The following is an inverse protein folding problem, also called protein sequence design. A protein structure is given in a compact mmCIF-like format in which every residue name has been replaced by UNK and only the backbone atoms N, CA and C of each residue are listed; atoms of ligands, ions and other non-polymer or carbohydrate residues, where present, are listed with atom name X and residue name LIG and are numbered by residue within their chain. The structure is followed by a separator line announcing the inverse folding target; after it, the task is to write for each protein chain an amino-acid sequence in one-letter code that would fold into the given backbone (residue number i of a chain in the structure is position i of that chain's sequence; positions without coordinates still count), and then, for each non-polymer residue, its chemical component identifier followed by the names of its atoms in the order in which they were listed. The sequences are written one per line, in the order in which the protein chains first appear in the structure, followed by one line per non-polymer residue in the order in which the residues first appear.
data_IF_207087903222
#
_entry.id   IF_207087903222
#
_cell.length_a   1.000
_cell.length_b   1.000
_cell.length_c   1.000
_cell.angle_alpha   90.00
_cell.angle_beta   90.00
_cell.angle_gamma   90.00
#
_symmetry.space_group_name_H-M   'P 1'
#
loop_
_entity.id
_entity.type
_entity.pdbx_description
1 polymer ?
#
# COMPACT_ATOMS: atom_id res chain seq x y z
N UNK A 1 0.28 1.71 13.25
CA UNK A 1 -1.06 2.23 12.79
C UNK A 1 -2.07 1.25 11.85
N UNK A 2 -3.16 1.31 12.81
CA UNK A 2 -4.50 0.19 12.39
C UNK A 2 -5.40 1.01 10.93
N UNK A 3 -5.25 -0.02 9.92
CA UNK A 3 -6.42 0.71 8.88
C UNK A 3 -7.57 -0.31 8.76
N UNK A 4 -8.65 0.82 8.83
CA UNK A 4 -9.72 0.31 8.76
C UNK A 4 -10.62 0.12 7.30
N UNK A 5 -11.52 -0.33 6.63
CA UNK A 5 -11.85 -0.27 5.58
C UNK A 5 -13.71 -0.78 5.16
N UNK A 6 -14.19 0.61 5.23
CA UNK A 6 -15.32 0.12 5.37
C UNK A 6 -16.27 1.41 4.57
N UNK A 7 -17.68 1.39 4.32
CA UNK A 7 -18.40 2.63 4.04
C UNK A 7 -19.39 2.94 4.91
N UNK A 8 -19.51 2.62 6.18
CA UNK A 8 -20.38 2.90 6.91
C UNK A 8 -19.90 3.52 8.48
N UNK A 9 -20.15 4.80 8.94
CA UNK A 9 -19.37 5.49 9.85
C UNK A 9 -19.52 4.82 11.34
N UNK A 10 -20.75 3.88 11.42
CA UNK A 10 -20.92 3.58 12.43
C UNK A 10 -20.15 2.20 13.32
N UNK A 11 -20.12 1.30 11.68
CA UNK A 11 -18.58 0.43 11.86
C UNK A 11 -17.39 1.02 11.93
N UNK A 12 -16.69 1.89 11.61
CA UNK A 12 -15.39 3.02 11.74
C UNK A 12 -14.95 2.83 13.15
N UNK A 13 -16.62 4.02 13.67
CA UNK A 13 -16.49 4.29 15.30
C UNK A 13 -16.09 3.35 16.12
N UNK A 14 -17.43 2.23 15.75
CA UNK A 14 -17.23 0.92 16.34
C UNK A 14 -15.28 -0.04 16.79
N UNK A 15 -15.73 0.02 15.24
CA UNK A 15 -14.34 -0.48 15.27
C UNK A 15 -12.92 0.30 16.11
N UNK A 16 -13.03 1.01 16.05
CA UNK A 16 -11.83 2.89 16.37
C UNK A 16 -11.17 1.67 17.68
N UNK A 17 -13.13 2.52 18.65
CA UNK A 17 -12.98 2.54 19.79
C UNK A 17 -12.30 1.10 20.10
N UNK A 18 -12.77 -0.37 19.83
CA UNK A 18 -12.45 -1.18 20.30
C UNK A 18 -10.33 -1.33 20.26
N UNK A 19 -9.98 -0.48 19.12
CA UNK A 19 -8.30 -0.12 18.88
C UNK A 19 -8.25 0.58 19.88
N UNK A 20 -8.76 1.81 20.24
CA UNK A 20 -8.25 2.78 21.15
C UNK A 20 -8.25 1.88 22.55
N UNK A 21 -9.34 0.88 22.86
CA UNK A 21 -8.91 0.44 24.14
C UNK A 21 -8.04 -0.67 24.17
N UNK A 22 -7.27 -1.00 22.69
CA UNK A 22 -6.16 -2.17 22.64
C UNK A 22 -5.01 -0.77 22.73
N UNK A 23 -4.69 0.30 23.06
CA UNK A 23 -3.81 1.66 23.26
C UNK A 23 -3.21 2.29 21.79
N UNK A 24 -3.85 1.65 20.99
CA UNK A 24 -3.60 2.73 19.49
C UNK A 24 -4.29 4.01 19.79
N UNK A 25 -3.97 5.23 19.20
CA UNK A 25 -4.16 6.30 19.50
C UNK A 25 -4.53 7.22 18.00
N UNK A 26 -4.20 6.53 17.12
CA UNK A 26 -4.32 6.89 15.72
C UNK A 26 -4.84 5.47 14.69
N UNK A 27 -5.49 5.88 13.99
CA UNK A 27 -6.55 4.75 12.86
C UNK A 27 -6.54 5.77 11.32
N UNK A 28 -6.56 4.72 10.30
CA UNK A 28 -6.35 4.87 9.26
C UNK A 28 -7.72 4.36 8.53
N UNK A 29 -8.00 5.83 7.63
CA UNK A 29 -9.41 5.34 6.98
C UNK A 29 -8.92 4.90 5.19
N UNK A 30 -9.33 3.59 4.77
CA UNK A 30 -8.76 3.50 3.57
C UNK A 30 -9.82 3.45 2.64
N UNK A 31 -9.62 4.62 1.79
CA UNK A 31 -10.35 5.24 0.05
C UNK A 31 -9.67 4.98 -0.61
N UNK A 32 -8.37 3.98 -0.54
CA UNK A 32 -7.76 3.72 -1.52
C UNK A 32 -8.21 2.76 -2.40
N UNK A 33 -8.55 1.54 -1.87
CA UNK A 33 -8.38 -0.03 -2.41
C UNK A 33 -9.01 0.50 -3.96
N UNK A 34 -8.78 -0.34 -4.59
CA UNK A 34 -9.16 -0.25 -6.44
C UNK A 34 -9.55 -1.52 -6.47
N UNK A 35 -9.60 -2.63 -5.62
CA UNK A 35 -10.00 -4.23 -5.41
C UNK A 35 -11.48 -4.20 -5.99
N UNK A 36 -12.26 -4.57 -7.62
CA UNK A 36 -13.31 -4.98 -7.56
C UNK A 36 -14.36 -5.61 -6.54
N UNK A 37 -13.73 -6.21 -6.12
CA UNK A 37 -14.75 -7.07 -4.94
C UNK A 37 -15.28 -5.67 -3.43
N UNK A 38 -13.96 -4.99 -3.43
CA UNK A 38 -14.32 -3.77 -2.62
C UNK A 38 -15.22 -2.70 -3.11
N UNK A 39 -14.88 -2.37 -4.17
CA UNK A 39 -15.54 -0.87 -4.85
C UNK A 39 -16.50 -1.24 -5.12
N UNK A 40 -17.21 -2.65 -5.71
CA UNK A 40 -18.60 -3.27 -6.05
C UNK A 40 -19.60 -2.47 -4.79
N UNK A 41 -19.02 -2.72 -3.46
CA UNK A 41 -19.59 -2.74 -2.00
C UNK A 41 -19.70 -0.96 -1.67
N UNK A 42 -19.11 -0.16 -2.64
CA UNK A 42 -18.59 1.37 -2.33
C UNK A 42 -17.81 1.01 -1.43
N UNK A 43 -17.17 0.52 -1.39
CA UNK A 43 -15.84 0.42 -0.07
C UNK A 43 -14.06 0.87 -0.60
N UNK A 44 -13.52 1.29 0.11
CA UNK A 44 -12.52 1.97 -0.48
C UNK A 44 -12.22 2.93 -1.34
N UNK A 45 -11.45 2.96 -2.52
CA UNK A 45 -11.73 3.60 -3.80
C UNK A 45 -13.23 3.97 -4.31
N UNK A 46 -14.12 2.82 -4.19
CA UNK A 46 -15.56 2.56 -4.84
C UNK A 46 -16.24 3.82 -3.67
N UNK A 47 -16.00 4.59 -2.53
CA UNK A 47 -16.74 5.20 -1.90
C UNK A 47 -16.37 7.00 -2.64
N UNK A 48 -15.52 6.68 -3.30
CA UNK A 48 -14.90 8.35 -4.14
C UNK A 48 -15.99 8.59 -4.88
N UNK A 49 -16.26 7.68 -5.24
CA UNK A 49 -17.61 8.15 -6.45
C UNK A 49 -18.97 8.82 -6.12
N UNK A 50 -18.77 8.56 -4.54
CA UNK A 50 -20.59 9.22 -3.76
C UNK A 50 -20.37 10.15 -2.66
N UNK A 51 -20.02 10.97 -3.23
CA UNK A 51 -19.38 12.55 -2.47
C UNK A 51 -19.93 12.40 -1.38
N UNK A 52 -21.28 12.85 -1.31
CA UNK A 52 -22.16 12.65 -0.06
C UNK A 52 -22.56 11.59 1.38
N UNK A 53 -21.93 10.41 0.39
CA UNK A 53 -22.33 8.99 0.92
C UNK A 53 -20.79 9.30 2.46
N UNK A 54 -19.47 9.76 1.27
CA UNK A 54 -18.56 9.85 2.16
C UNK A 54 -18.36 10.85 2.98
N UNK A 55 -19.53 12.54 2.96
CA UNK A 55 -19.38 12.90 3.65
C UNK A 55 -20.18 12.85 5.10
N UNK A 56 -21.44 12.03 5.07
CA UNK A 56 -22.22 11.13 5.98
C UNK A 56 -21.40 10.25 6.93
N UNK A 57 -20.48 9.38 6.31
CA UNK A 57 -18.99 8.78 6.61
C UNK A 57 -18.41 9.84 7.36
N UNK A 58 -17.64 10.11 6.78
CA UNK A 58 -16.62 11.73 7.55
C UNK A 58 -17.41 12.31 8.83
N UNK A 59 -18.32 12.73 8.66
CA UNK A 59 -19.14 13.53 9.56
C UNK A 59 -19.74 11.93 11.28
N UNK A 60 -19.55 11.65 11.07
CA UNK A 60 -20.42 10.46 11.69
C UNK A 60 -18.98 9.68 12.25
N UNK A 61 -17.96 9.58 11.76
CA UNK A 61 -16.49 9.45 12.25
C UNK A 61 -15.77 10.40 13.25
N UNK A 62 -15.84 11.67 12.48
CA UNK A 62 -15.07 12.94 13.30
C UNK A 62 -16.45 13.52 14.28
N UNK A 63 -17.50 13.60 14.34
CA UNK A 63 -18.49 13.64 15.31
C UNK A 63 -17.92 12.92 16.45
N UNK A 64 -17.76 11.48 16.02
CA UNK A 64 -17.89 10.80 17.05
C UNK A 64 -16.77 10.69 18.21
N UNK A 65 -15.48 11.18 17.51
CA UNK A 65 -14.46 10.42 18.48
C UNK A 65 -13.52 11.50 17.87
N UNK A 66 -13.53 12.35 19.08
CA UNK A 66 -12.71 13.49 19.06
C UNK A 66 -11.25 12.59 20.10
N UNK A 67 -11.29 11.79 20.87
CA UNK A 67 -9.99 11.27 21.34
C UNK A 67 -9.03 10.59 20.24
N UNK A 68 -9.42 10.26 18.82
CA UNK A 68 -8.82 9.14 17.97
C UNK A 68 -8.74 9.82 16.74
N UNK A 69 -6.99 10.29 16.42
CA UNK A 69 -6.69 10.32 15.87
C UNK A 69 -6.80 10.01 14.76
N UNK A 70 -7.69 10.59 13.05
CA UNK A 70 -7.86 9.59 12.26
C UNK A 70 -7.31 10.28 10.87
N UNK A 71 -6.36 9.30 10.29
CA UNK A 71 -5.70 9.55 9.26
C UNK A 71 -6.07 9.08 7.99
N UNK A 72 -6.16 9.49 6.35
CA UNK A 72 -7.16 8.79 5.21
C UNK A 72 -6.03 8.56 4.31
N UNK A 73 -6.24 7.66 3.85
CA UNK A 73 -5.63 7.03 2.68
C UNK A 73 -6.47 7.02 1.57
N UNK A 74 -6.39 7.89 0.28
CA UNK A 74 -6.96 7.46 -0.85
C UNK A 74 -6.46 7.76 -1.95
N UNK A 75 -7.24 7.89 -2.92
CA UNK A 75 -7.04 8.02 -4.49
C UNK A 75 -7.78 9.33 -4.97
N UNK A 76 -7.35 10.02 -6.20
CA UNK A 76 -7.82 10.83 -6.67
C UNK A 76 -9.27 11.18 -7.18
N UNK A 77 -9.84 9.79 -7.07
CA UNK A 77 -11.40 9.62 -7.75
C UNK A 77 -11.25 7.90 -8.23
N UNK A 78 -12.33 7.95 -8.32
CA UNK A 78 -12.96 6.31 -9.45
C UNK A 78 -12.95 6.37 -10.82
N UNK A 79 -13.13 7.41 -11.32
CA UNK A 79 -13.17 7.08 -12.98
C UNK A 79 -12.87 8.49 -13.54
N UNK A 80 -12.85 9.86 -13.02
CA UNK A 80 -12.47 11.08 -13.69
C UNK A 80 -11.24 11.42 -12.57
N UNK A 81 -10.23 12.29 -13.63
CA UNK A 81 -9.39 13.13 -12.20
C UNK A 81 -10.29 14.54 -11.84
N UNK A 82 -11.34 14.88 -12.48
CA UNK A 82 -12.20 16.22 -12.50
C UNK A 82 -12.68 15.44 -10.91
N UNK A 83 -12.95 14.38 -10.40
CA UNK A 83 -13.37 14.08 -8.85
C UNK A 83 -12.45 14.82 -8.18
N UNK A 84 -11.67 14.85 -8.31
CA UNK A 84 -10.78 15.18 -7.01
C UNK A 84 -10.60 16.64 -6.46
N UNK A 85 -10.74 17.56 -7.18
CA UNK A 85 -10.98 18.91 -6.15
C UNK A 85 -12.29 19.06 -5.33
N UNK A 86 -13.56 18.38 -5.45
CA UNK A 86 -14.66 18.02 -4.88
C UNK A 86 -14.06 17.11 -3.52
N UNK A 87 -13.32 15.71 -3.90
CA UNK A 87 -13.28 15.19 -2.47
C UNK A 87 -11.58 16.08 -1.49
N UNK A 88 -11.10 16.74 -2.34
CA UNK A 88 -10.15 17.76 -1.77
C UNK A 88 -10.88 19.08 -0.84
N UNK A 89 -11.97 19.41 -1.43
CA UNK A 89 -13.10 20.06 -0.67
C UNK A 89 -13.33 19.53 0.89
N UNK A 90 -14.01 18.27 0.24
CA UNK A 90 -14.45 17.34 1.68
C UNK A 90 -13.82 17.16 2.75
N UNK A 91 -12.59 16.61 2.09
CA UNK A 91 -11.21 16.51 3.38
C UNK A 91 -10.74 17.46 4.35
N UNK A 92 -10.91 18.86 3.79
CA UNK A 92 -10.34 19.65 4.20
C UNK A 92 -11.52 20.63 5.48
N UNK A 93 -12.67 19.88 5.12
CA UNK A 93 -13.49 20.37 6.21
C UNK A 93 -13.31 19.66 7.56
N UNK A 94 -12.73 18.50 7.34
CA UNK A 94 -12.10 17.49 9.01
C UNK A 94 -10.80 17.62 9.29
N UNK A 95 -10.52 17.28 10.40
CA UNK A 95 -9.21 17.59 11.47
C UNK A 95 -8.72 16.59 11.11
N UNK A 96 -8.28 16.47 9.84
CA UNK A 96 -7.61 14.60 9.45
C UNK A 96 -6.41 14.69 9.73
N UNK A 97 -6.02 13.92 10.63
CA UNK A 97 -4.53 14.00 11.27
C UNK A 97 -3.72 13.84 9.94
N UNK A 98 -4.08 13.07 8.78
CA UNK A 98 -2.82 13.21 7.94
C UNK A 98 -3.14 12.46 6.63
N UNK A 99 -3.23 12.87 5.62
CA UNK A 99 -3.56 12.85 3.97
C UNK A 99 -2.94 12.21 3.35
N UNK A 100 -2.33 10.92 3.16
CA UNK A 100 -1.91 9.81 2.05
C UNK A 100 -2.58 9.70 0.80
N UNK A 101 -1.93 10.52 0.09
CA UNK A 101 -2.87 10.60 -1.81
C UNK A 101 -1.78 9.70 -2.55
N UNK A 102 -2.60 8.53 -3.33
CA UNK A 102 -1.97 8.19 -4.01
C UNK A 102 -2.33 8.57 -5.28
N UNK A 103 -1.96 9.19 -5.91
CA UNK A 103 -2.56 10.14 -7.09
C UNK A 103 -2.60 9.16 -8.68
N UNK A 104 -3.74 8.61 -8.57
CA UNK A 104 -4.57 7.23 -9.47
C UNK A 104 -5.56 7.33 -9.12
N UNK A 105 -6.56 6.96 -10.30
CA UNK A 105 -7.77 6.80 -10.39
C UNK A 105 -8.30 4.71 -10.29
N UNK A 106 -9.30 5.04 -9.46
CA UNK A 106 -9.41 3.70 -9.55
C UNK A 106 -8.99 2.75 -10.33
N UNK A 107 -9.48 3.23 -11.42
CA UNK A 107 -10.04 1.96 -12.97
C UNK A 107 -8.70 1.77 -13.40
N UNK A 108 -7.71 3.08 -12.81
CA UNK A 108 -5.73 2.82 -13.12
C UNK A 108 -5.50 1.53 -12.78
N UNK A 109 -6.25 1.17 -11.75
CA UNK A 109 -5.15 -0.05 -10.35
C UNK A 109 -3.75 0.83 -10.23
N UNK A 110 -3.19 -0.04 -10.93
CA UNK A 110 -1.23 0.70 -10.84
C UNK A 110 -0.57 0.62 -12.33
N UNK A 111 -1.49 0.83 -13.21
CA UNK A 111 -1.23 1.10 -14.80
C UNK A 111 -0.74 2.29 -14.87
N UNK A 112 -0.27 2.90 -15.94
CA UNK A 112 -0.20 4.07 -16.08
C UNK A 112 0.77 4.70 -15.34
N UNK A 113 0.88 6.34 -15.65
CA UNK A 113 1.83 7.33 -14.87
C UNK A 113 0.51 7.65 -13.54
N UNK A 114 1.63 7.96 -13.00
CA UNK A 114 1.01 9.12 -11.87
C UNK A 114 0.25 10.28 -12.25
N UNK A 115 -0.68 10.70 -11.36
CA UNK A 115 -0.70 12.37 -11.60
C UNK A 115 -0.91 13.26 -11.02
N UNK A 116 0.82 13.37 -11.26
CA UNK A 116 1.42 14.90 -10.11
C UNK A 116 0.58 15.76 -10.16
N UNK A 117 -0.08 16.05 -11.03
CA UNK A 117 -0.76 17.72 -11.11
C UNK A 117 -1.87 17.66 -10.13
N UNK A 118 -2.15 16.40 -9.72
CA UNK A 118 -3.34 16.00 -8.93
C UNK A 118 -2.38 16.41 -7.26
N UNK A 119 -1.62 15.77 -7.27
CA UNK A 119 -0.67 16.12 -5.89
C UNK A 119 -0.45 17.34 -5.97
N UNK A 120 0.21 17.96 -6.60
CA UNK A 120 0.24 19.56 -7.10
C UNK A 120 -0.66 19.99 -6.26
N UNK A 121 -1.70 20.02 -7.04
CA UNK A 121 -3.13 20.99 -6.22
C UNK A 121 -3.51 20.21 -4.58
N UNK A 122 -2.97 18.78 -4.14
CA UNK A 122 -3.74 18.65 -2.99
C UNK A 122 -2.33 19.39 -2.06
N UNK A 123 -1.09 19.67 -2.47
CA UNK A 123 -0.12 20.63 -1.68
C UNK A 123 -0.89 22.13 -1.49
N UNK A 124 -1.31 22.66 -2.59
CA UNK A 124 -1.31 24.15 -2.89
C UNK A 124 -2.79 24.11 -1.91
N UNK A 125 -4.06 23.05 -1.52
CA UNK A 125 -4.94 23.55 -0.67
C UNK A 125 -5.06 23.42 0.57
N UNK A 126 -3.75 22.12 1.02
CA UNK A 126 -4.13 21.63 2.61
C UNK A 126 -3.25 22.66 3.42
N UNK A 127 -3.20 22.60 4.55
CA UNK A 127 -2.17 23.63 5.22
C UNK A 127 -1.26 22.60 5.92
N UNK A 128 -1.44 21.25 6.29
CA UNK A 128 -0.75 20.30 6.60
C UNK A 128 -0.18 19.87 5.08
N UNK A 129 1.22 18.86 4.70
CA UNK A 129 1.67 18.51 3.78
C UNK A 129 1.03 16.76 3.93
N UNK A 130 0.39 16.95 2.58
CA UNK A 130 -0.12 15.74 2.25
C UNK A 130 1.31 14.95 2.07
N UNK A 131 1.26 13.18 2.53
CA UNK A 131 1.95 12.01 2.00
C UNK A 131 1.58 11.67 0.89
N UNK A 132 2.84 11.62 0.07
CA UNK A 132 2.83 11.32 -0.88
C UNK A 132 3.05 9.54 -1.24
N UNK A 133 1.97 8.62 -2.06
CA UNK A 133 2.42 7.59 -2.06
C UNK A 133 1.83 7.23 -3.94
N UNK A 134 3.02 6.86 -4.83
CA UNK A 134 3.02 6.38 -6.03
C UNK A 134 4.35 6.18 -6.64
N UNK A 135 4.13 5.17 -7.22
CA UNK A 135 5.76 4.96 -7.54
C UNK A 135 7.06 4.71 -7.46
N UNK A 136 6.98 4.55 -5.99
CA UNK A 136 8.29 4.96 -5.43
C UNK A 136 9.48 3.67 -5.16
N UNK A 137 10.09 3.38 -5.87
CA UNK A 137 10.48 1.58 -5.65
C UNK A 137 11.79 1.64 -5.43
N UNK A 138 13.14 2.30 -5.75
CA UNK A 138 14.11 2.59 -5.27
C UNK A 138 14.42 3.81 -4.40
N UNK A 139 15.16 3.46 -3.76
CA UNK A 139 16.35 4.61 -3.07
C UNK A 139 16.37 5.82 -3.90
N UNK A 140 16.70 5.81 -5.64
CA UNK A 140 16.93 6.60 -6.23
C UNK A 140 15.55 7.51 -6.46
N UNK A 141 14.45 6.50 -7.13
CA UNK A 141 13.02 7.63 -6.88
C UNK A 141 12.61 8.08 -5.91
N UNK A 142 12.66 7.58 -4.49
CA UNK A 142 12.41 8.65 -3.65
C UNK A 142 13.74 9.89 -3.39
N UNK A 143 14.61 9.47 -3.74
CA UNK A 143 15.82 10.72 -4.03
C UNK A 143 15.48 11.88 -4.87
N UNK A 144 14.91 11.54 -6.06
CA UNK A 144 14.30 12.33 -7.48
C UNK A 144 12.97 13.07 -6.67
N UNK A 145 12.37 12.31 -6.28
CA UNK A 145 10.80 12.89 -5.36
C UNK A 145 11.63 14.04 -4.58
N UNK A 146 11.61 13.62 -3.59
CA UNK A 146 12.40 14.93 -2.34
C UNK A 146 13.35 15.90 -2.87
N UNK A 147 14.14 15.35 -4.21
CA UNK A 147 14.23 16.91 -4.59
C UNK A 147 13.77 17.96 -5.55
N UNK A 148 12.59 17.23 -6.22
CA UNK A 148 11.25 18.05 -6.93
C UNK A 148 10.11 18.14 -5.76
N UNK A 149 10.45 17.94 -4.79
CA UNK A 149 9.26 18.83 -3.36
C UNK A 149 9.49 18.27 -1.83
N UNK A 150 10.75 19.48 -2.17
CA UNK A 150 11.50 19.75 -0.79
C UNK A 150 10.49 19.90 0.29
N UNK A 151 9.31 20.29 0.46
CA UNK A 151 8.54 20.86 1.38
C UNK A 151 7.75 19.37 1.81
N UNK A 152 7.79 18.00 1.12
CA UNK A 152 7.20 17.27 1.27
C UNK A 152 8.00 15.74 2.22
N UNK A 153 7.63 16.08 3.89
CA UNK A 153 8.19 15.24 4.90
C UNK A 153 8.07 13.49 5.38
N UNK A 154 7.18 12.85 4.36
CA UNK A 154 6.78 11.83 4.32
C UNK A 154 6.72 11.52 3.12
N UNK A 155 6.96 10.23 2.71
CA UNK A 155 6.52 9.13 1.76
C UNK A 155 6.22 7.72 2.07
N UNK A 156 4.90 7.15 1.87
CA UNK A 156 4.53 5.70 1.54
C UNK A 156 5.14 5.10 0.76
N UNK A 157 5.78 3.77 0.95
CA UNK A 157 6.36 3.31 0.06
C UNK A 157 5.61 1.43 -0.40
N UNK A 158 4.96 1.10 -1.14
CA UNK A 158 4.71 -0.08 -0.78
C UNK A 158 5.18 -1.00 -1.54
N UNK A 159 5.02 -1.51 -3.09
CA UNK A 159 5.28 -2.30 -3.66
C UNK A 159 7.10 -2.39 -3.83
N UNK A 160 7.65 -1.52 -3.32
CA UNK A 160 9.19 -1.30 -3.31
C UNK A 160 9.70 -1.78 -2.33
N UNK A 161 9.42 -1.57 -1.02
CA UNK A 161 9.48 -2.59 0.07
C UNK A 161 9.42 -3.65 -0.34
N UNK A 162 8.22 -4.71 -0.54
CA UNK A 162 8.33 -5.62 -0.89
C UNK A 162 9.36 -6.51 -1.81
N UNK A 163 9.52 -5.79 -3.18
CA UNK A 163 11.08 -6.13 -4.04
C UNK A 163 11.94 -5.79 -3.78
N UNK A 164 12.51 -4.53 -2.60
CA UNK A 164 13.70 -4.21 -1.48
C UNK A 164 13.06 -4.59 -0.26
N UNK A 165 12.91 -5.63 0.88
CA UNK A 165 12.81 -5.50 1.82
C UNK A 165 14.32 -4.27 2.29
N UNK A 166 15.43 -4.28 1.79
CA UNK A 166 16.22 -3.62 2.55
C UNK A 166 15.91 -1.80 2.09
N UNK A 167 15.54 -1.61 1.20
CA UNK A 167 14.82 -0.28 0.95
C UNK A 167 14.71 1.07 2.17
N UNK A 168 13.96 0.71 3.17
CA UNK A 168 14.19 1.85 4.50
C UNK A 168 15.36 1.77 4.90
N UNK A 169 16.60 0.37 4.73
CA UNK A 169 17.79 0.77 5.18
C UNK A 169 18.89 1.68 3.48
N UNK A 170 18.28 1.14 3.05
CA UNK A 170 19.33 2.04 1.59
C UNK A 170 18.59 3.75 1.89
N UNK A 171 17.47 4.12 2.19
CA UNK A 171 17.90 5.39 2.18
C UNK A 171 18.44 6.10 3.06
N UNK A 172 19.05 5.50 4.34
CA UNK A 172 19.57 6.03 5.17
C UNK A 172 21.28 5.58 4.65
N UNK A 173 21.52 5.24 3.58
CA UNK A 173 22.79 5.40 2.98
C UNK A 173 23.08 3.91 3.57
N UNK A 174 22.67 2.82 3.99
CA UNK A 174 23.02 1.28 4.05
C UNK A 174 23.14 0.78 2.96
N UNK A 175 23.62 -0.81 2.85
CA UNK A 175 23.65 -1.79 2.00
C UNK A 175 22.62 -2.58 1.01
N UNK A 176 22.48 -3.02 0.19
CA UNK A 176 21.45 -3.74 -0.39
C UNK A 176 20.86 -4.95 0.63
N UNK A 177 19.71 -5.79 0.51
CA UNK A 177 19.63 -6.99 1.00
C UNK A 177 20.52 -8.11 0.37
N UNK A 178 21.34 -9.05 1.45
CA UNK A 178 22.15 -9.73 0.83
C UNK A 178 21.27 -11.22 0.13
N UNK A 179 21.85 -12.05 -0.46
CA UNK A 179 20.86 -13.34 -0.54
C UNK A 179 20.56 -13.69 0.74
N UNK A 180 21.16 -14.24 1.39
CA UNK A 180 21.42 -14.68 3.12
C UNK A 180 20.31 -13.61 3.97
N UNK A 181 19.69 -12.47 3.60
CA UNK A 181 18.65 -11.64 4.31
C UNK A 181 17.53 -11.77 3.57
N UNK A 182 17.57 -11.72 2.24
CA UNK A 182 16.27 -12.24 1.40
C UNK A 182 15.56 -13.54 1.37
N UNK A 183 16.86 -14.34 1.71
CA UNK A 183 16.21 -15.40 1.80
C UNK A 183 15.29 -16.07 3.76
N UNK A 184 16.40 -15.09 4.12
CA UNK A 184 15.62 -15.27 6.18
C UNK A 184 14.42 -14.91 5.90
N UNK A 185 14.28 -13.33 5.18
CA UNK A 185 12.94 -12.84 5.13
C UNK A 185 11.90 -13.92 4.24
N UNK A 186 11.95 -14.19 3.17
CA UNK A 186 10.77 -15.52 2.53
C UNK A 186 10.43 -16.65 3.73
N UNK A 187 11.51 -17.40 3.85
CA UNK A 187 11.82 -18.30 5.19
C UNK A 187 10.56 -18.04 6.50
N UNK A 188 11.14 -17.17 6.62
CA UNK A 188 10.10 -16.40 7.81
C UNK A 188 8.81 -15.88 7.69
N UNK A 189 8.50 -15.51 6.77
CA UNK A 189 7.10 -15.21 5.82
C UNK A 189 6.48 -16.59 5.45
N UNK A 190 6.71 -17.79 4.98
CA UNK A 190 6.45 -18.53 5.00
C UNK A 190 6.00 -19.69 5.98
N UNK A 191 7.15 -19.49 7.29
CA UNK A 191 6.51 -19.93 8.26
C UNK A 191 5.43 -19.00 9.21
N UNK A 192 5.63 -17.85 9.03
CA UNK A 192 4.54 -17.36 10.04
C UNK A 192 3.16 -17.41 9.36
N UNK A 193 2.61 -17.71 7.95
CA UNK A 193 1.44 -18.08 7.02
C UNK A 193 1.10 -19.33 7.31
N UNK A 194 2.12 -20.53 7.76
CA UNK A 194 1.87 -21.86 7.73
C UNK A 194 1.66 -21.69 9.19
N UNK A 195 1.98 -21.19 10.17
CA UNK A 195 1.62 -20.89 11.44
C UNK A 195 -0.09 -20.34 11.66
N UNK A 196 -0.03 -19.62 10.73
CA UNK A 196 -1.80 -18.84 10.89
C UNK A 196 -2.61 -19.32 9.76
N UNK A 197 -2.37 -19.64 8.97
CA UNK A 197 -3.72 -19.75 7.84
C UNK A 197 -3.67 -21.53 7.60
N UNK A 198 -4.79 -22.26 7.46
CA UNK A 198 -5.17 -23.60 7.58
C UNK A 198 -4.92 -24.12 6.11
N UNK A 199 -4.40 -24.78 5.91
CA UNK A 199 -3.77 -25.86 4.40
C UNK A 199 -3.18 -24.49 4.13
N UNK A 200 -2.41 -25.28 2.38
CA UNK A 200 -1.26 -25.02 1.83
C UNK A 200 -1.89 -24.00 0.67
N UNK A 201 -3.28 -23.94 -0.14
CA UNK A 201 -3.51 -23.03 -0.74
C UNK A 201 -3.42 -21.97 -0.15
N UNK A 202 -4.04 -21.03 0.96
CA UNK A 202 -4.19 -19.84 1.44
C UNK A 202 -2.82 -19.29 1.61
N UNK A 203 -1.69 -20.03 1.89
CA UNK A 203 -0.18 -20.18 2.44
C UNK A 203 0.66 -19.78 0.78
N UNK A 204 0.43 -20.81 -0.13
CA UNK A 204 0.67 -20.55 -1.55
C UNK A 204 -0.09 -19.14 -2.21
N UNK A 205 -0.82 -18.43 -1.84
CA UNK A 205 -1.81 -17.67 -2.67
C UNK A 205 -0.73 -16.56 -2.05
N UNK A 206 -0.74 -16.33 -1.01
CA UNK A 206 0.59 -15.11 0.07
C UNK A 206 1.50 -15.27 -0.77
N UNK A 207 1.89 -16.37 -0.75
CA UNK A 207 4.06 -16.32 -1.24
C UNK A 207 3.44 -16.29 -2.86
N UNK A 208 3.01 -16.70 -3.78
CA UNK A 208 2.73 -15.82 -5.04
C UNK A 208 2.31 -14.67 -4.77
N UNK A 209 1.24 -13.89 -4.10
CA UNK A 209 1.43 -12.84 -3.72
C UNK A 209 2.91 -11.64 -3.62
N UNK A 210 3.95 -12.25 -2.83
CA UNK A 210 5.05 -11.70 -2.29
C UNK A 210 5.86 -12.15 -3.84
N UNK A 211 6.28 -12.79 -4.62
CA UNK A 211 6.97 -13.11 -5.64
C UNK A 211 6.53 -11.94 -6.77
N UNK A 212 5.64 -11.87 -7.12
CA UNK A 212 4.94 -10.77 -7.19
C UNK A 212 6.16 -9.49 -7.99
N UNK A 213 6.22 -9.38 -6.61
CA UNK A 213 7.41 -8.14 -6.22
C UNK A 213 8.45 -8.95 -5.62
N UNK A 214 8.93 -9.98 -4.53
CA UNK A 214 10.10 -9.75 -4.55
C UNK A 214 11.19 -10.54 -5.90
N UNK A 215 10.52 -10.70 -6.73
CA UNK A 215 11.28 -11.43 -7.85
C UNK A 215 11.86 -10.41 -8.47
N UNK A 216 11.48 -9.21 -8.61
CA UNK A 216 12.55 -8.21 -9.06
C UNK A 216 13.37 -7.78 -8.08
N UNK A 217 14.02 -8.42 -7.28
CA UNK A 217 15.36 -8.29 -6.83
C UNK A 217 16.64 -9.42 -7.08
N UNK A 218 15.85 -10.31 -8.45
CA UNK A 218 16.70 -11.25 -8.99
C UNK A 218 16.30 -10.85 -10.50
N UNK A 219 17.16 -11.58 -11.28
CA UNK A 219 17.33 -11.75 -12.69
C UNK A 219 17.24 -13.68 -13.27
N UNK A 220 16.93 -13.68 -14.61
CA UNK A 220 16.62 -15.03 -14.88
C UNK A 220 15.49 -15.62 -14.04
N UNK A 221 14.94 -15.04 -13.88
CA UNK A 221 13.58 -15.95 -12.74
C UNK A 221 12.32 -16.59 -13.33
N UNK A 222 12.42 -16.52 -14.61
CA UNK A 222 11.14 -17.30 -15.70
C UNK A 222 10.77 -18.06 -15.22
N UNK A 223 11.73 -19.63 -15.28
CA UNK A 223 11.58 -20.42 -14.93
C UNK A 223 11.12 -21.00 -13.69
N UNK A 224 11.69 -20.28 -12.48
CA UNK A 224 11.14 -20.77 -11.00
C UNK A 224 9.96 -20.08 -11.10
N UNK A 225 10.10 -18.66 -11.59
CA UNK A 225 8.29 -17.95 -11.28
C UNK A 225 7.24 -18.96 -12.13
N UNK A 226 7.60 -19.97 -13.11
CA UNK A 226 6.57 -20.21 -13.59
C UNK A 226 6.27 -21.63 -12.67
N UNK A 227 7.45 -22.26 -11.87
CA UNK A 227 7.15 -23.58 -10.86
C UNK A 227 6.21 -23.13 -9.64
N UNK A 228 6.74 -21.98 -9.27
CA UNK A 228 6.06 -21.25 -7.88
C UNK A 228 4.55 -21.32 -8.02
N UNK A 229 4.28 -20.78 -9.56
CA UNK A 229 3.02 -20.44 -9.99
C UNK A 229 2.09 -21.53 -10.01
N UNK A 230 2.87 -22.50 -10.21
CA UNK A 230 1.69 -23.77 -10.44
C UNK A 230 2.52 -25.10 -9.11
N UNK A 231 2.90 -24.82 -8.42
CA UNK A 231 2.87 -25.35 -7.49
C UNK A 231 1.45 -25.25 -6.35
N UNK A 232 1.07 -26.91 -6.45
CA UNK A 232 -0.27 -26.97 -5.95
C UNK A 232 -0.38 -27.07 -4.24
N UNK A 233 1.13 -27.38 -3.77
CA UNK A 233 1.33 -27.94 -2.55
C UNK A 233 2.65 -27.23 -1.37
N UNK A 234 2.68 -26.69 -0.74
CA UNK A 234 3.97 -25.96 -0.29
C UNK A 234 5.47 -27.09 -0.06
N UNK A 235 5.21 -28.40 -0.10
CA UNK A 235 6.48 -29.14 -0.81
C UNK A 235 6.78 -29.39 -2.45
N UNK A 236 6.02 -28.60 -3.24
CA UNK A 236 6.02 -28.54 -4.23
C UNK A 236 6.62 -27.16 -4.97
N UNK A 237 6.37 -26.04 -3.83
CA UNK A 237 6.64 -24.66 -3.96
C UNK A 237 7.75 -24.93 -3.27
N UNK A 238 8.08 -24.97 -2.35
CA UNK A 238 10.17 -25.14 -1.69
C UNK A 238 11.22 -24.95 -2.14
N UNK A 239 10.96 -26.21 -3.30
CA UNK A 239 12.01 -26.78 -4.58
C UNK A 239 12.20 -25.23 -5.07
N UNK A 240 11.13 -24.92 -6.17
CA UNK A 240 11.52 -23.79 -6.57
C UNK A 240 11.74 -22.42 -5.92
N UNK A 241 11.33 -22.28 -5.03
CA UNK A 241 11.86 -20.80 -4.09
C UNK A 241 13.24 -21.31 -4.10
N UNK A 242 13.35 -21.99 -3.45
CA UNK A 242 14.57 -22.07 -2.96
C UNK A 242 15.85 -22.04 -4.46
N UNK A 243 15.60 -22.73 -5.37
CA UNK A 243 16.42 -22.28 -6.36
C UNK A 243 16.60 -21.00 -6.91
N UNK A 244 15.03 -20.40 -6.52
CA UNK A 244 15.62 -18.69 -7.48
C UNK A 244 16.31 -18.37 -6.10
N UNK A 245 15.86 -18.30 -4.95
CA UNK A 245 17.06 -17.84 -3.98
C UNK A 245 18.74 -17.78 -4.21
N UNK A 246 18.91 -19.19 -4.27
CA UNK A 246 20.38 -19.45 -4.56
C UNK A 246 20.49 -19.18 -5.56
N UNK A 247 20.02 -19.60 -6.74
CA UNK A 247 21.22 -19.45 -8.16
C UNK A 247 20.40 -18.67 -8.51
N UNK A 248 19.55 -17.73 -8.94
CA UNK A 248 18.82 -16.78 -9.66
C UNK A 248 20.32 -15.42 -8.79
N UNK A 249 20.99 -14.97 -10.16
CA UNK A 249 21.56 -13.29 -9.88
C UNK A 249 21.06 -12.41 -9.02
N UNK A 250 21.40 -11.67 -8.04
CA UNK A 250 20.73 -9.98 -7.60
C UNK A 250 20.98 -9.08 -8.57
N UNK A 251 19.90 -8.58 -8.36
CA UNK A 251 19.76 -7.50 -8.98
C UNK A 251 20.48 -6.15 -8.03
N UNK A 252 21.08 -5.16 -9.07
CA UNK A 252 21.66 -4.11 -7.81
C UNK A 252 20.58 -3.13 -7.22
N UNK A 253 19.48 -2.68 -8.08
CA UNK A 253 17.89 -2.26 -7.69
C UNK A 253 17.41 -3.03 -7.97
N UNK A 254 16.02 -3.37 -7.28
CA UNK A 254 14.99 -4.17 -7.53
C UNK A 254 14.16 -3.57 -8.90
N UNK A 255 12.91 -4.75 -9.36
CA UNK A 255 12.87 -3.41 -10.99
C UNK A 255 11.57 -4.29 -10.74
N UNK A 256 10.52 -3.58 -10.64
CA UNK A 256 9.67 -3.73 -10.43
C UNK A 256 8.45 -3.65 -12.07
N UNK A 257 7.94 -4.46 -12.72
CA UNK A 257 6.73 -4.61 -13.82
C UNK A 257 5.65 -4.22 -13.51
N UNK A 258 5.29 -3.03 -13.85
CA UNK A 258 3.94 -2.25 -13.81
C UNK A 258 2.89 -2.30 -14.97
#
# INVERSE_FOLDING_TARGET
MPQLLTNRGDYFVWAARELYAMGYREVNFNLGCPSGTVTAKHKGAGLLAYPEELERCLDEIFGTLPEMRVSIKTRIGKNDPAEWPRLLDIYARYPVAELIVHPRLQKEFYRGAVHRDAFDAALAQRQDVPVYNGDLFTAADVAAFCRQYPQVDAVMVGRGLIADPALGRRLRGGAPASRQELTAFHDRLLADYRQRLSGDTPVLHRMRELWNYLSGSFERTERELKAIRKAKTVAEYLPAAQRLLRDCPLRENAVIEV
#
